data_IF_402590357742
#
_entry.id   IF_402590357742
#
_cell.length_a   1.000
_cell.length_b   1.000
_cell.length_c   1.000
_cell.angle_alpha   90.00
_cell.angle_beta   90.00
_cell.angle_gamma   90.00
#
_symmetry.space_group_name_H-M   'P 1'
#
loop_
_entity.id
_entity.type
_entity.pdbx_description
1 polymer ?
#
# COMPACT_ATOMS: atom_id res chain seq x y z
N UNK A 1 15.22 14.32 15.93
CA UNK A 1 14.97 13.30 15.25
C UNK A 1 14.50 13.15 13.94
N UNK A 2 15.00 12.57 13.33
CA UNK A 2 14.60 12.72 12.06
C UNK A 2 13.46 12.62 11.04
N UNK A 3 12.57 13.44 10.85
CA UNK A 3 11.45 13.41 10.22
C UNK A 3 10.99 12.31 9.10
N UNK A 4 11.11 10.94 9.90
CA UNK A 4 10.91 10.50 8.38
C UNK A 4 9.03 10.21 7.74
N UNK A 5 9.38 11.27 6.61
CA UNK A 5 7.83 11.42 5.92
C UNK A 5 7.74 10.37 4.79
N UNK A 6 7.74 9.08 5.49
CA UNK A 6 7.74 7.93 4.78
C UNK A 6 6.71 7.11 5.59
N UNK A 7 5.76 6.39 4.76
CA UNK A 7 4.59 5.85 5.18
C UNK A 7 5.30 4.44 5.62
N UNK A 8 5.35 3.59 6.80
CA UNK A 8 5.59 2.55 7.39
C UNK A 8 4.16 1.68 6.99
N UNK A 9 4.52 0.67 6.74
CA UNK A 9 3.40 -0.50 6.22
C UNK A 9 3.42 -1.72 7.36
N UNK A 10 2.06 -1.94 7.39
CA UNK A 10 2.00 -3.09 8.06
C UNK A 10 1.05 -3.72 7.50
N UNK A 11 0.71 -5.23 6.87
CA UNK A 11 0.31 -5.76 5.94
C UNK A 11 -0.21 -7.05 7.39
N UNK A 12 -2.04 -6.91 7.12
CA UNK A 12 -3.09 -7.85 7.29
C UNK A 12 -2.96 -8.93 6.27
N UNK A 13 -2.53 -9.91 6.60
CA UNK A 13 -2.95 -11.56 6.23
C UNK A 13 -4.12 -12.21 6.46
N UNK A 14 -5.13 -12.04 5.28
CA UNK A 14 -6.43 -13.10 6.13
C UNK A 14 -6.18 -14.45 4.97
N UNK A 15 -6.58 -15.43 6.11
CA UNK A 15 -6.43 -17.01 5.25
C UNK A 15 -7.71 -17.23 4.91
N UNK A 16 -8.09 -17.67 3.37
CA UNK A 16 -8.96 -17.77 2.93
C UNK A 16 -9.51 -19.29 2.86
N UNK A 17 -10.94 -19.90 2.94
CA UNK A 17 -11.09 -21.33 3.26
C UNK A 17 -12.30 -21.53 2.12
N UNK A 18 -12.75 -22.76 1.58
CA UNK A 18 -14.21 -22.89 1.23
C UNK A 18 -14.63 -24.58 2.02
N UNK A 19 -16.08 -24.06 2.58
CA UNK A 19 -16.50 -24.82 3.51
C UNK A 19 -16.47 -26.65 2.61
N UNK A 20 -15.84 -26.96 1.30
CA UNK A 20 -15.86 -28.49 1.37
C UNK A 20 -14.18 -28.61 1.73
N UNK A 21 -13.46 -27.77 1.97
CA UNK A 21 -12.01 -27.84 2.38
C UNK A 21 -11.63 -27.36 4.12
N UNK A 22 -10.85 -28.03 4.53
CA UNK A 22 -10.41 -27.95 5.97
C UNK A 22 -9.94 -26.58 6.35
N UNK A 23 -10.59 -25.68 6.81
CA UNK A 23 -10.46 -24.45 7.07
C UNK A 23 -8.91 -24.29 8.09
N UNK A 24 -8.64 -25.81 9.00
CA UNK A 24 -7.50 -26.10 9.03
C UNK A 24 -6.30 -26.40 8.45
N UNK A 25 -6.21 -26.77 6.62
CA UNK A 25 -5.81 -26.96 5.88
C UNK A 25 -4.65 -25.21 5.62
N UNK A 26 -5.88 -24.45 5.36
CA UNK A 26 -5.45 -22.96 5.38
C UNK A 26 -4.86 -22.29 6.77
N UNK A 27 -4.74 -22.57 8.13
CA UNK A 27 -4.25 -22.50 8.96
C UNK A 27 -2.91 -22.85 9.17
N UNK A 28 -2.72 -23.95 8.85
CA UNK A 28 -1.49 -24.45 9.03
C UNK A 28 -0.64 -23.99 8.24
N UNK A 29 -1.03 -23.88 6.47
CA UNK A 29 -0.24 -22.61 5.56
C UNK A 29 -0.12 -21.21 6.26
N UNK A 30 -1.01 -21.17 6.52
CA UNK A 30 -0.89 -19.72 6.69
C UNK A 30 0.06 -19.17 7.88
N UNK A 31 -0.09 -20.19 9.09
CA UNK A 31 1.12 -20.45 10.19
C UNK A 31 2.80 -20.08 9.16
N UNK A 32 3.19 -21.32 8.65
CA UNK A 32 3.92 -21.14 7.46
C UNK A 32 4.20 -20.16 7.21
N UNK A 33 3.40 -19.33 6.56
CA UNK A 33 3.73 -18.44 5.56
C UNK A 33 4.51 -16.83 6.70
N UNK A 34 3.54 -16.83 7.41
CA UNK A 34 3.75 -15.91 8.69
C UNK A 34 5.39 -16.36 9.47
N UNK A 35 5.51 -17.46 9.55
CA UNK A 35 7.14 -17.63 10.32
C UNK A 35 7.82 -17.45 9.29
N UNK A 36 7.83 -17.64 7.90
CA UNK A 36 8.53 -17.06 6.73
C UNK A 36 8.48 -15.70 6.54
N UNK A 37 7.94 -14.45 6.58
CA UNK A 37 7.51 -13.55 6.70
C UNK A 37 7.81 -12.96 7.65
N UNK A 38 8.24 -13.11 9.05
CA UNK A 38 8.90 -12.56 10.59
C UNK A 38 10.67 -12.87 10.26
N UNK A 39 10.99 -14.36 9.77
CA UNK A 39 12.47 -14.60 9.38
C UNK A 39 12.77 -13.62 8.35
N UNK A 40 11.94 -13.05 7.34
CA UNK A 40 12.18 -11.94 6.42
C UNK A 40 12.08 -10.25 6.91
N UNK A 41 11.51 -10.17 8.38
CA UNK A 41 11.27 -9.38 9.05
C UNK A 41 10.71 -7.94 8.23
N UNK A 42 9.70 -8.78 7.53
CA UNK A 42 8.18 -7.77 7.22
C UNK A 42 7.35 -8.14 8.02
N UNK A 43 7.26 -6.44 8.19
CA UNK A 43 5.71 -6.05 9.47
C UNK A 43 4.34 -7.03 9.10
N UNK A 44 4.43 -8.11 9.60
CA UNK A 44 2.81 -8.36 9.19
C UNK A 44 2.30 -9.18 10.20
N UNK A 45 0.57 -9.04 10.04
CA UNK A 45 -0.42 -9.53 11.10
C UNK A 45 -0.82 -9.98 10.29
N UNK A 46 -1.29 -11.68 11.09
CA UNK A 46 -2.18 -12.56 10.63
C UNK A 46 -3.61 -12.59 11.13
N UNK A 47 -4.97 -12.49 10.61
CA UNK A 47 -6.41 -12.26 10.63
C UNK A 47 -6.19 -13.91 11.51
N UNK A 48 -7.27 -13.70 12.98
CA UNK A 48 -7.65 -15.03 13.60
C UNK A 48 -8.83 -15.46 12.50
N UNK A 49 -9.57 -14.69 11.60
CA UNK A 49 -10.48 -15.79 11.13
C UNK A 49 -10.11 -15.44 9.75
N UNK A 50 -10.65 -17.06 9.63
CA UNK A 50 -10.34 -17.82 8.41
C UNK A 50 -11.49 -17.31 7.50
N UNK A 51 -11.51 -17.05 6.00
CA UNK A 51 -12.77 -16.29 4.92
C UNK A 51 -13.86 -17.39 4.58
N UNK A 52 -14.76 -17.65 5.04
CA UNK A 52 -15.32 -19.09 4.55
C UNK A 52 -16.67 -18.07 3.51
N UNK A 53 -16.99 -16.66 4.09
CA UNK A 53 -18.52 -16.38 4.04
C UNK A 53 -17.89 -14.97 4.19
N UNK A 54 -19.08 -13.96 3.54
CA UNK A 54 -19.11 -12.42 3.93
C UNK A 54 -18.72 -11.83 5.32
N UNK A 55 -19.78 -12.41 6.55
CA UNK A 55 -19.59 -12.06 7.94
C UNK A 55 -18.36 -12.15 8.22
N UNK A 56 -17.60 -13.31 8.01
CA UNK A 56 -16.18 -13.27 7.86
C UNK A 56 -15.56 -12.74 7.27
N UNK A 57 -15.78 -12.22 6.07
CA UNK A 57 -14.50 -11.35 4.98
C UNK A 57 -14.47 -9.65 5.99
N UNK A 58 -15.82 -9.45 6.64
CA UNK A 58 -16.11 -8.13 7.01
C UNK A 58 -15.44 -7.88 8.46
N UNK A 59 -15.37 -9.35 9.30
CA UNK A 59 -14.96 -9.32 10.52
C UNK A 59 -13.23 -9.44 10.37
N UNK A 60 -12.93 -10.12 9.20
CA UNK A 60 -11.35 -10.08 8.90
C UNK A 60 -10.67 -8.70 8.93
N UNK A 61 -11.58 -8.28 8.11
CA UNK A 61 -11.48 -6.56 7.57
C UNK A 61 -11.07 -5.39 8.87
N UNK A 62 -11.81 -5.62 9.82
CA UNK A 62 -12.14 -5.34 10.82
C UNK A 62 -11.22 -4.98 11.72
N UNK A 63 -11.07 -6.60 11.97
CA UNK A 63 -10.13 -7.44 12.71
C UNK A 63 -8.22 -6.44 12.42
N UNK A 64 -8.23 -6.47 10.93
CA UNK A 64 -7.03 -6.21 10.81
C UNK A 64 -6.75 -4.54 10.70
N UNK A 65 -7.80 -3.86 10.76
CA UNK A 65 -7.41 -2.26 10.41
C UNK A 65 -7.76 -1.74 12.35
N UNK A 66 -7.91 -2.66 12.87
CA UNK A 66 -7.89 -2.52 14.12
C UNK A 66 -6.53 -2.44 14.76
N UNK A 67 -5.99 -3.72 14.50
CA UNK A 67 -4.58 -4.41 14.24
C UNK A 67 -3.49 -3.29 13.69
N UNK A 68 -4.22 -1.90 13.01
CA UNK A 68 -3.68 -0.92 12.63
C UNK A 68 -2.65 -0.79 11.43
N UNK A 69 -3.50 -2.13 10.53
CA UNK A 69 -2.69 -2.59 9.06
C UNK A 69 -3.27 -1.76 8.49
N UNK A 70 -2.33 -1.50 7.06
CA UNK A 70 -2.70 -0.48 6.29
C UNK A 70 -2.40 -0.74 4.81
N UNK A 71 -2.09 -2.11 4.43
CA UNK A 71 -2.28 -3.19 3.59
C UNK A 71 -2.45 -4.16 3.62
N UNK A 72 -3.19 -5.10 2.80
CA UNK A 72 -3.85 -6.37 3.03
C UNK A 72 -3.52 -7.63 2.02
N UNK A 73 -3.05 -8.22 2.27
CA UNK A 73 -2.99 -9.88 1.56
C UNK A 73 -3.99 -11.17 1.73
N UNK A 74 -5.10 -11.34 0.51
CA UNK A 74 -5.97 -12.37 1.03
C UNK A 74 -4.86 -13.38 -0.15
N UNK A 75 -4.89 -14.76 1.18
CA UNK A 75 -3.69 -15.89 1.26
C UNK A 75 -5.11 -17.02 1.16
N UNK A 76 -4.98 -16.96 -0.12
CA UNK A 76 -5.98 -18.68 -0.81
C UNK A 76 -4.72 -19.78 -0.21
N UNK A 77 -5.09 -19.89 1.07
CA UNK A 77 -4.31 -21.17 1.65
C UNK A 77 -5.10 -22.82 0.90
N UNK A 78 -5.83 -22.90 0.60
CA UNK A 78 -6.99 -23.44 -0.51
C UNK A 78 -7.59 -23.15 -0.73
N UNK A 79 -9.11 -23.62 -2.22
CA UNK A 79 -10.06 -23.08 -2.54
C UNK A 79 -10.76 -22.12 -2.27
N UNK A 80 -10.56 -21.22 -1.86
CA UNK A 80 -11.29 -19.81 -1.08
C UNK A 80 -12.78 -19.60 -2.13
N UNK A 81 -14.00 -19.17 -1.40
CA UNK A 81 -15.19 -18.90 -1.86
C UNK A 81 -14.89 -17.51 -2.55
N UNK A 82 -15.22 -17.10 -3.70
CA UNK A 82 -14.74 -15.97 -4.55
C UNK A 82 -15.24 -14.44 -4.43
N UNK A 83 -16.43 -14.74 -3.66
CA UNK A 83 -17.57 -13.61 -3.25
C UNK A 83 -17.08 -13.05 -2.00
N UNK A 84 -17.20 -13.77 -1.06
CA UNK A 84 -16.54 -13.49 0.05
C UNK A 84 -14.90 -13.05 0.00
N UNK A 85 -13.98 -13.56 -0.37
CA UNK A 85 -13.04 -13.49 -0.95
C UNK A 85 -12.77 -11.99 -1.23
N UNK A 86 -13.45 -11.30 -2.35
CA UNK A 86 -13.64 -10.63 -3.14
C UNK A 86 -14.20 -8.99 -2.27
N UNK A 87 -15.07 -9.40 -1.37
CA UNK A 87 -15.59 -8.73 -0.31
C UNK A 87 -14.43 -8.52 0.59
N UNK A 88 -13.60 -8.77 1.19
CA UNK A 88 -12.38 -8.71 1.98
C UNK A 88 -11.75 -7.56 1.12
N UNK A 89 -11.41 -8.27 0.03
CA UNK A 89 -10.45 -7.04 -0.97
C UNK A 89 -10.96 -5.51 -1.27
N UNK A 90 -12.68 -5.26 -1.27
CA UNK A 90 -12.90 -4.45 -1.49
C UNK A 90 -13.07 -3.53 -0.44
N UNK A 91 -13.84 -4.45 0.61
CA UNK A 91 -13.94 -3.64 2.20
C UNK A 91 -12.46 -3.02 2.72
N UNK A 92 -11.48 -3.76 2.51
CA UNK A 92 -10.15 -3.34 3.11
C UNK A 92 -9.65 -1.51 2.78
N UNK A 93 -9.30 -0.79 3.67
CA UNK A 93 -9.07 0.48 3.29
C UNK A 93 -7.91 0.95 3.08
N UNK A 94 -7.36 -0.15 2.32
CA UNK A 94 -5.66 0.62 1.82
C UNK A 94 -5.88 -1.03 0.47
N UNK A 95 -4.15 -0.66 -0.12
CA UNK A 95 -3.73 -1.30 -1.17
C UNK A 95 -3.75 -2.88 -1.05
N UNK A 96 -4.34 -3.84 -1.86
CA UNK A 96 -4.85 -5.18 -1.21
C UNK A 96 -3.93 -6.19 -2.61
N UNK A 97 -3.22 -7.18 -1.96
CA UNK A 97 -2.72 -8.39 -3.07
C UNK A 97 -3.60 -9.64 -2.75
N UNK A 98 -3.49 -10.11 -3.85
CA UNK A 98 -4.14 -11.97 -3.66
C UNK A 98 -2.91 -12.95 -4.31
N UNK A 99 -2.55 -13.80 -3.08
CA UNK A 99 -1.98 -15.04 -3.46
C UNK A 99 -2.37 -16.41 -3.15
N UNK A 100 -1.87 -17.46 -3.53
CA UNK A 100 -2.34 -19.12 -3.11
C UNK A 100 -1.04 -19.67 -2.53
N UNK A 101 -1.48 -20.71 -2.11
CA UNK A 101 -0.49 -21.84 -1.55
C UNK A 101 -0.16 -22.90 -3.03
N UNK A 102 0.93 -23.34 -3.18
CA UNK A 102 1.40 -24.28 -3.97
C UNK A 102 1.02 -25.33 -2.83
N UNK A 103 0.79 -26.82 -3.95
CA UNK A 103 0.84 -27.68 -3.13
C UNK A 103 1.85 -28.45 -2.99
N UNK A 104 2.57 -28.62 -1.62
CA UNK A 104 3.86 -28.84 -1.19
C UNK A 104 4.55 -29.97 -1.77
N UNK A 105 3.91 -31.59 -1.97
CA UNK A 105 4.68 -32.70 -2.10
C UNK A 105 3.45 -33.41 -3.52
N UNK A 106 3.82 -34.60 -3.64
CA UNK A 106 2.66 -35.71 -3.76
C UNK A 106 2.08 -35.86 -3.15
N UNK A 107 3.12 -36.40 -1.73
CA UNK A 107 1.96 -37.13 0.05
C UNK A 107 0.74 -36.46 -0.20
N UNK A 108 0.73 -34.62 -0.09
CA UNK A 108 0.09 -34.04 0.47
C UNK A 108 -1.45 -34.15 -0.92
N UNK A 109 -0.99 -34.23 -1.97
CA UNK A 109 -2.15 -34.40 -3.04
C UNK A 109 -3.10 -35.33 -2.57
N UNK A 110 -2.55 -36.63 -1.38
CA UNK A 110 -3.62 -37.57 -1.53
C UNK A 110 -4.49 -37.52 -0.65
N UNK A 111 -4.10 -36.19 0.35
CA UNK A 111 -5.10 -36.42 1.80
C UNK A 111 -5.24 -34.66 2.01
N UNK A 112 -4.59 -33.29 1.92
CA UNK A 112 -4.36 -32.21 1.97
C UNK A 112 -4.03 -31.26 1.29
N UNK A 113 -5.29 -31.94 -0.46
CA UNK A 113 -5.30 -31.48 -1.75
C UNK A 113 -5.56 -30.06 -1.07
N UNK A 114 -5.15 -28.90 -1.74
CA UNK A 114 -6.02 -27.19 -1.44
C UNK A 114 -6.59 -26.66 -2.32
N UNK A 115 -6.12 -27.16 -3.95
CA UNK A 115 -6.98 -26.23 -5.02
C UNK A 115 -6.59 -24.76 -5.13
N UNK A 116 -5.73 -24.43 -4.29
CA UNK A 116 -5.89 -22.70 -4.01
C UNK A 116 -5.69 -22.00 -4.96
N UNK A 117 -4.57 -22.94 -6.53
CA UNK A 117 -4.76 -21.95 -7.48
C UNK A 117 -5.92 -22.24 -8.54
N UNK A 118 -7.23 -22.63 -8.67
CA UNK A 118 -7.97 -22.75 -9.05
C UNK A 118 -9.31 -21.90 -8.10
N UNK A 119 -8.90 -21.43 -6.88
CA UNK A 119 -9.80 -20.56 -5.93
C UNK A 119 -8.92 -19.00 -6.28
N UNK A 120 -7.91 -19.19 -6.98
CA UNK A 120 -7.34 -17.71 -7.46
C UNK A 120 -7.68 -17.22 -8.24
N UNK A 121 -7.36 -18.28 -9.50
CA UNK A 121 -8.52 -18.14 -11.02
C UNK A 121 -9.36 -17.16 -10.91
N UNK A 122 -10.51 -18.20 -9.83
CA UNK A 122 -11.92 -17.58 -9.84
C UNK A 122 -11.80 -16.55 -9.05
N UNK A 123 -10.84 -16.18 -8.14
CA UNK A 123 -10.98 -15.13 -7.19
C UNK A 123 -10.54 -13.42 -8.32
N UNK A 124 -9.73 -13.86 -9.33
CA UNK A 124 -9.41 -12.93 -10.12
C UNK A 124 -10.26 -12.58 -10.96
N UNK A 125 -10.90 -13.48 -11.73
CA UNK A 125 -12.47 -13.19 -12.24
C UNK A 125 -13.15 -12.35 -11.51
N UNK A 126 -13.80 -12.82 -10.60
CA UNK A 126 -14.03 -11.28 -9.75
C UNK A 126 -13.65 -10.18 -9.32
N UNK A 127 -12.26 -9.93 -9.36
CA UNK A 127 -11.80 -8.82 -8.87
C UNK A 127 -11.76 -8.29 -10.00
N UNK A 128 -11.85 -8.93 -11.76
CA UNK A 128 -11.81 -7.86 -12.49
C UNK A 128 -13.15 -7.86 -12.95
N UNK A 129 -14.77 -8.48 -12.44
CA UNK A 129 -15.83 -8.22 -12.97
C UNK A 129 -16.11 -6.64 -11.63
N UNK A 130 -15.53 -7.09 -10.55
CA UNK A 130 -15.72 -5.64 -9.94
C UNK A 130 -15.04 -4.40 -9.67
N UNK A 131 -13.84 -4.41 -11.06
CA UNK A 131 -12.86 -3.07 -10.89
C UNK A 131 -11.88 -3.34 -10.06
N UNK A 132 -12.11 -3.92 -9.33
CA UNK A 132 -10.84 -3.84 -7.71
C UNK A 132 -9.55 -3.65 -7.92
N UNK A 133 -8.83 -2.66 -7.50
CA UNK A 133 -7.38 -2.60 -7.53
C UNK A 133 -6.40 -3.37 -6.49
N UNK A 134 -6.30 -4.46 -7.09
CA UNK A 134 -5.69 -5.51 -6.55
C UNK A 134 -4.96 -5.99 -7.03
N UNK A 135 -3.29 -6.09 -6.40
CA UNK A 135 -1.94 -6.85 -6.58
C UNK A 135 -2.16 -8.14 -6.70
N UNK A 136 -1.86 -8.81 -8.20
CA UNK A 136 -1.85 -9.70 -8.19
C UNK A 136 -0.17 -9.93 -9.05
N UNK A 137 0.88 -10.92 -8.40
CA UNK A 137 2.07 -10.63 -8.81
C UNK A 137 1.91 -11.60 -10.24
N UNK A 138 3.47 -11.61 -10.60
CA UNK A 138 3.45 -12.31 -11.93
C UNK A 138 3.02 -14.21 -11.82
N UNK A 139 4.06 -14.37 -10.44
CA UNK A 139 4.11 -16.06 -9.93
C UNK A 139 2.86 -16.01 -8.47
N UNK A 140 1.83 -15.55 -8.52
CA UNK A 140 1.00 -15.69 -7.04
C UNK A 140 0.73 -16.92 -6.94
N UNK A 141 1.56 -18.00 -7.45
CA UNK A 141 1.14 -19.09 -6.22
C UNK A 141 2.70 -19.83 -5.96
N UNK A 142 2.66 -19.81 -4.54
CA UNK A 142 4.11 -20.88 -4.34
C UNK A 142 4.07 -20.73 -2.86
N UNK A 143 5.13 -21.59 -2.44
CA UNK A 143 5.51 -22.03 -1.46
C UNK A 143 5.80 -20.88 -0.23
N UNK A 144 5.74 -20.71 1.10
CA UNK A 144 5.83 -20.30 2.10
C UNK A 144 6.83 -19.45 1.94
N UNK A 145 7.88 -19.91 1.52
CA UNK A 145 9.44 -18.84 1.47
C UNK A 145 9.57 -17.93 0.22
N UNK A 146 8.93 -18.46 -0.81
CA UNK A 146 8.64 -17.61 -2.01
C UNK A 146 7.53 -16.81 -2.18
N UNK A 147 5.92 -16.83 -1.73
CA UNK A 147 5.48 -15.77 -1.00
C UNK A 147 5.91 -14.88 -0.32
N UNK A 148 6.11 -15.02 0.81
CA UNK A 148 7.06 -13.95 1.90
C UNK A 148 7.92 -13.45 1.21
N UNK A 149 8.76 -13.64 0.34
CA UNK A 149 9.58 -12.45 -0.86
C UNK A 149 8.57 -11.94 -1.54
N UNK A 150 7.96 -12.54 -2.11
CA UNK A 150 6.88 -11.61 -2.97
C UNK A 150 5.81 -10.86 -2.36
N UNK A 151 5.44 -11.33 -1.41
CA UNK A 151 4.59 -10.26 -0.26
C UNK A 151 5.71 -9.47 0.13
N UNK A 152 6.81 -9.28 0.85
CA UNK A 152 7.66 -8.20 0.68
C UNK A 152 8.28 -7.16 -0.47
N UNK A 153 8.08 -7.83 -1.42
CA UNK A 153 8.03 -7.22 -3.05
C UNK A 153 7.32 -6.44 -2.87
N UNK A 154 6.04 -6.70 -2.05
CA UNK A 154 4.45 -5.46 -2.04
C UNK A 154 4.70 -4.54 -1.34
N UNK A 155 5.29 -4.49 -0.58
CA UNK A 155 5.89 -3.55 0.91
C UNK A 155 5.97 -2.08 0.33
N UNK A 156 7.06 -2.00 -1.32
CA UNK A 156 6.96 -0.98 -1.65
C UNK A 156 6.11 0.19 -2.41
N UNK A 157 5.18 -1.51 -3.33
CA UNK A 157 4.37 -0.67 -3.81
C UNK A 157 2.74 -0.35 -2.95
N UNK A 158 2.71 -0.79 -1.94
CA UNK A 158 1.67 -0.49 -0.63
C UNK A 158 2.12 0.70 -0.35
N UNK A 159 3.32 1.17 -0.36
CA UNK A 159 4.19 2.08 0.47
C UNK A 159 3.76 3.23 -0.47
N UNK A 160 3.91 3.44 -1.92
CA UNK A 160 3.89 3.93 -2.90
C UNK A 160 2.39 4.31 -2.79
N UNK A 161 1.46 3.57 -2.93
CA UNK A 161 -0.10 3.79 -2.79
C UNK A 161 -0.50 4.78 -1.51
N UNK A 162 0.29 4.11 -0.50
CA UNK A 162 -0.79 5.07 1.10
C UNK A 162 -0.38 6.14 0.92
N UNK A 163 0.96 6.42 0.32
CA UNK A 163 1.80 7.43 0.40
C UNK A 163 1.10 9.01 -0.80
N UNK A 164 0.43 8.39 -1.27
CA UNK A 164 0.27 9.29 -2.82
C UNK A 164 -1.59 9.43 -2.18
N UNK A 165 -2.22 8.46 -1.98
CA UNK A 165 -3.81 9.18 -1.72
C UNK A 165 -4.06 9.94 0.00
N UNK A 166 -2.86 9.82 0.16
CA UNK A 166 -2.54 10.96 1.29
C UNK A 166 -1.89 12.25 0.75
N UNK A 167 -1.56 12.54 -0.39
CA UNK A 167 -0.97 13.70 -1.28
C UNK A 167 -1.89 14.84 -1.00
N UNK A 168 -1.20 15.49 -0.61
CA UNK A 168 -1.52 16.91 -0.76
C UNK A 168 -0.87 18.23 -1.69
N UNK A 169 -1.76 18.39 -2.99
CA UNK A 169 -1.05 19.41 -3.92
C UNK A 169 -1.12 20.73 -3.95
N UNK A 170 -0.13 21.67 -3.09
CA UNK A 170 -0.53 23.07 -2.96
C UNK A 170 -0.09 24.03 -4.35
N UNK A 171 -0.95 24.46 -5.47
CA UNK A 171 -1.06 25.31 -6.35
C UNK A 171 -0.88 27.38 -5.86
N UNK A 172 0.20 27.79 -6.51
CA UNK A 172 -0.19 29.30 -6.51
C UNK A 172 0.09 29.58 -7.72
N UNK A 173 -0.73 30.76 -8.24
CA UNK A 173 -1.36 31.68 -9.14
C UNK A 173 -1.50 30.32 -10.06
N UNK A 174 -1.95 30.67 -11.52
CA UNK A 174 -2.57 30.42 -12.78
C UNK A 174 -1.71 28.87 -13.40
N UNK A 175 -2.34 28.22 -14.03
CA UNK A 175 -1.41 27.29 -14.88
C UNK A 175 -1.11 28.22 -16.46
N UNK A 176 0.06 27.54 -17.12
CA UNK A 176 0.62 28.18 -17.90
C UNK A 176 -0.31 28.79 -19.07
N UNK A 177 -0.85 29.60 -19.22
CA UNK A 177 -1.48 29.94 -21.30
C UNK A 177 -1.03 28.79 -22.12
N UNK A 178 -2.16 28.30 -22.93
CA UNK A 178 -1.90 27.58 -23.77
C UNK A 178 -0.89 25.97 -23.88
N UNK A 179 -0.55 25.89 -22.73
CA UNK A 179 0.09 24.33 -22.10
C UNK A 179 -1.06 23.16 -21.44
N UNK A 180 -1.95 22.84 -22.63
CA UNK A 180 -2.69 21.60 -22.21
C UNK A 180 -2.37 20.50 -21.27
N UNK A 181 -1.14 19.92 -21.57
CA UNK A 181 -0.48 19.07 -20.48
C UNK A 181 -0.41 19.59 -19.30
N UNK A 182 -0.05 21.02 -18.94
CA UNK A 182 -0.27 21.37 -17.31
C UNK A 182 -1.42 21.46 -17.18
N UNK A 183 -2.59 21.68 -17.54
CA UNK A 183 -4.03 21.57 -17.79
C UNK A 183 -4.54 20.41 -17.52
N UNK A 184 -4.25 19.69 -17.71
CA UNK A 184 -4.64 17.94 -17.61
C UNK A 184 -5.67 17.85 -16.67
N UNK A 185 -6.72 16.72 -16.98
CA UNK A 185 -7.80 16.43 -15.81
C UNK A 185 -7.33 16.57 -14.36
N UNK A 186 -8.00 17.49 -13.40
CA UNK A 186 -7.77 16.79 -11.66
C UNK A 186 -8.22 15.93 -11.69
N UNK A 187 -9.48 15.41 -12.68
CA UNK A 187 -9.91 13.50 -12.13
C UNK A 187 -9.13 12.89 -11.58
N UNK A 188 -8.10 12.42 -12.51
CA UNK A 188 -7.31 11.17 -12.31
C UNK A 188 -6.65 11.38 -10.64
N UNK A 189 -6.34 12.58 -10.21
CA UNK A 189 -5.54 12.94 -8.78
C UNK A 189 -6.87 12.35 -7.77
N UNK A 190 -8.33 12.94 -7.78
CA UNK A 190 -9.19 13.05 -7.20
C UNK A 190 -9.31 11.17 -6.99
N UNK A 191 -9.05 10.25 -8.08
CA UNK A 191 -9.85 9.15 -8.18
C UNK A 191 -8.47 8.28 -7.47
N UNK A 192 -7.26 8.88 -7.06
CA UNK A 192 -6.14 8.57 -6.85
C UNK A 192 -6.88 8.98 -5.22
N UNK A 193 -7.45 9.84 -4.65
CA UNK A 193 -7.74 10.26 -3.09
C UNK A 193 -6.70 11.31 -2.93
N UNK A 194 -6.13 12.15 -4.03
CA UNK A 194 -5.21 13.16 -3.85
C UNK A 194 -6.01 14.77 -3.74
N UNK A 195 -5.59 15.43 -2.80
CA UNK A 195 -6.08 16.70 -2.58
C UNK A 195 -5.69 17.55 -3.02
N UNK A 196 -6.62 18.77 -4.15
CA UNK A 196 -5.80 19.59 -4.61
C UNK A 196 -6.27 21.21 -4.05
N UNK A 197 -5.03 21.81 -3.59
CA UNK A 197 -5.48 23.28 -3.58
C UNK A 197 -4.71 24.19 -3.94
N UNK A 198 -5.88 25.06 -4.71
CA UNK A 198 -5.05 26.43 -5.94
C UNK A 198 -5.27 27.52 -5.24
N UNK A 199 -4.12 28.18 -5.01
CA UNK A 199 -4.20 29.50 -3.72
C UNK A 199 -3.66 30.88 -5.03
N UNK A 200 -4.05 31.83 -4.17
CA UNK A 200 -3.28 32.94 -4.49
C UNK A 200 -1.75 33.37 -4.29
N UNK A 201 -0.96 33.56 -5.62
CA UNK A 201 0.74 33.92 -5.59
C UNK A 201 0.68 35.04 -4.12
N UNK A 202 -0.67 35.88 -3.94
CA UNK A 202 -0.43 37.11 -3.06
C UNK A 202 -0.36 36.50 -1.77
N UNK A 203 -0.79 34.91 -1.21
CA UNK A 203 -1.31 34.36 -0.07
C UNK A 203 0.52 34.03 0.18
N UNK A 204 1.44 33.48 -0.92
CA UNK A 204 2.76 32.99 -0.42
C UNK A 204 3.20 34.27 -0.57
N UNK A 205 2.80 34.98 -0.89
CA UNK A 205 3.62 36.99 -0.83
C UNK A 205 3.79 37.88 0.64
N UNK A 206 2.44 37.13 1.25
CA UNK A 206 2.07 37.57 2.80
C UNK A 206 3.20 36.39 3.43
N UNK A 207 2.66 35.17 3.20
CA UNK A 207 3.50 34.12 3.93
C UNK A 207 5.28 34.34 3.75
N UNK A 208 5.69 35.16 2.59
CA UNK A 208 7.23 35.29 2.61
C UNK A 208 7.40 36.23 3.32
N UNK A 209 6.67 37.86 3.51
CA UNK A 209 7.33 38.77 3.96
C UNK A 209 6.86 38.35 5.69
N UNK A 210 6.05 37.75 5.67
CA UNK A 210 6.08 37.18 7.40
C UNK A 210 7.05 36.58 8.12
N UNK A 211 7.62 35.63 6.71
CA UNK A 211 9.22 34.65 7.22
C UNK A 211 10.37 35.61 7.13
N UNK A 212 10.38 36.61 5.98
CA UNK A 212 11.62 37.58 6.17
C UNK A 212 11.92 38.44 7.76
N UNK A 213 10.73 38.18 8.38
CA UNK A 213 11.08 38.97 9.92
C UNK A 213 12.05 37.63 10.64
N UNK A 214 12.26 36.86 10.01
CA UNK A 214 13.43 35.64 10.84
C UNK A 214 14.45 35.66 10.62
N UNK A 215 15.10 37.00 10.73
CA UNK A 215 16.60 37.33 10.06
C UNK A 215 18.00 36.53 10.22
N UNK A 216 17.75 35.82 12.11
CA UNK A 216 18.65 35.08 12.29
C UNK A 216 19.00 33.64 12.21
N UNK A 217 17.02 33.17 11.85
CA UNK A 217 17.10 32.16 11.02
C UNK A 217 17.41 32.12 9.26
N UNK A 218 17.15 33.16 8.44
CA UNK A 218 17.65 33.24 7.56
C UNK A 218 18.98 33.08 7.32
N UNK A 219 19.92 33.64 8.18
CA UNK A 219 21.03 33.57 7.68
C UNK A 219 22.11 32.53 8.34
N UNK A 220 21.44 31.69 8.93
CA UNK A 220 21.76 30.79 9.80
C UNK A 220 21.65 29.37 8.33
N UNK A 221 20.69 29.18 7.91
CA UNK A 221 20.10 28.67 6.27
C UNK A 221 21.43 28.97 4.93
N UNK A 222 21.41 30.47 5.13
CA UNK A 222 22.26 31.12 3.82
C UNK A 222 23.32 31.05 3.83
N UNK A 223 24.02 30.39 5.45
CA UNK A 223 25.02 30.10 5.81
C UNK A 223 25.49 28.59 5.30
N UNK A 224 24.53 27.67 5.90
CA UNK A 224 24.31 26.31 5.81
C UNK A 224 24.58 26.31 4.04
N UNK A 225 23.53 26.93 3.50
CA UNK A 225 23.88 26.45 1.66
C UNK A 225 25.19 27.01 0.99
N UNK A 226 25.21 28.07 1.31
CA UNK A 226 26.79 28.65 1.25
C UNK A 226 27.64 27.10 1.44
N UNK A 227 27.75 26.70 2.85
CA UNK A 227 28.82 25.78 2.89
C UNK A 227 28.50 24.44 1.94
N UNK A 228 27.21 24.32 1.55
CA UNK A 228 26.87 22.91 0.78
C UNK A 228 27.28 23.21 -0.23
N UNK A 229 27.06 24.52 -1.22
CA UNK A 229 27.51 25.07 -2.40
C UNK A 229 29.21 25.24 -2.53
N UNK A 230 29.93 25.35 -1.76
CA UNK A 230 31.27 25.39 -1.74
C UNK A 230 31.92 26.76 -2.88
N UNK A 231 32.67 26.45 -3.51
CA UNK A 231 33.37 27.40 -4.52
C UNK A 231 32.02 27.42 -5.82
N UNK A 232 30.85 26.72 -5.68
CA UNK A 232 29.82 26.80 -6.78
C UNK A 232 29.06 28.32 -5.28
N UNK A 233 28.70 29.03 -4.85
CA UNK A 233 28.22 29.78 -4.31
C UNK A 233 28.39 30.97 -4.28
N UNK A 234 28.14 31.67 -6.22
CA UNK A 234 28.45 32.74 -6.84
C UNK A 234 27.35 33.74 -6.15
N UNK A 235 26.31 33.83 -5.23
CA UNK A 235 25.85 34.91 -5.14
C UNK A 235 25.10 34.43 -3.61
N UNK A 236 26.29 34.73 -2.45
CA UNK A 236 25.87 34.53 -1.45
C UNK A 236 24.97 35.99 -0.46
N UNK A 237 24.67 36.60 -1.27
CA UNK A 237 23.71 38.20 -0.81
C UNK A 237 22.38 38.01 -1.11
N UNK A 238 21.89 36.82 -2.22
CA UNK A 238 20.96 36.73 -2.31
C UNK A 238 19.39 36.58 -1.67
N UNK A 239 19.71 35.32 -0.20
CA UNK A 239 18.88 35.27 0.54
C UNK A 239 18.40 36.68 1.71
N UNK A 240 19.41 37.49 2.16
CA UNK A 240 19.20 38.14 3.18
C UNK A 240 18.15 39.39 2.22
N UNK A 241 17.32 39.12 1.40
CA UNK A 241 16.29 39.93 0.79
C UNK A 241 15.47 39.43 0.79
#
# INVERSE_FOLDING_TARGET
MSLTNVPEIKIGIVGVSRDCFPASLTQKRLDALMAELKKQKVLAVASTVIVENEAQALAACDELVAAGCNAAVAYLGNFGPEAPTALFLQEFPGPCMAVAAAEENKAVLANDRGDALCGLLNCSYNIGLRRLAVHIPQYPVGLPKDLAQTIGAFVPIARTVVGVTALKIFGFGPRPQDFMACNAPIQPLYDLGVSVMENSELDLLVAFKEAAKEKKAIAAIAADMAKELGAGCRWPDLLPR
#
